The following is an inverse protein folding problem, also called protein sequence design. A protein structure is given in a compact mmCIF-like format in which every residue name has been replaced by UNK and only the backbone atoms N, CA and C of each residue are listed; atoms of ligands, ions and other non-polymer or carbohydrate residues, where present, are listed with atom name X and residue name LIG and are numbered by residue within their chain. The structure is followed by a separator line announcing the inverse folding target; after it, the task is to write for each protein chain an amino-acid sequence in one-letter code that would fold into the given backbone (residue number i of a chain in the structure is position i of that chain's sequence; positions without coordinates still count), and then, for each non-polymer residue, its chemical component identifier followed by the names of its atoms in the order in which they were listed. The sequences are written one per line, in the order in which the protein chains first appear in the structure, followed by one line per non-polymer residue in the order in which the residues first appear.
data_IF_742703523940
#
_entry.id   IF_742703523940
#
_cell.length_a   1.000
_cell.length_b   1.000
_cell.length_c   1.000
_cell.angle_alpha   90.00
_cell.angle_beta   90.00
_cell.angle_gamma   90.00
#
_symmetry.space_group_name_H-M   'P 1'
#
loop_
_entity.id
_entity.type
_entity.pdbx_description
1 polymer ?
#
# COMPACT_ATOMS: atom_id res chain seq x y z
N UNK A 1 13.14 -9.80 -10.68
CA UNK A 1 11.82 -10.52 -10.24
C UNK A 1 11.05 -10.77 -11.36
N UNK A 2 10.33 -12.23 -11.15
CA UNK A 2 9.39 -12.71 -12.44
C UNK A 2 8.16 -12.23 -12.14
N UNK A 3 7.70 -11.63 -12.79
CA UNK A 3 5.91 -10.91 -12.97
C UNK A 3 5.12 -11.61 -11.51
N UNK A 4 4.82 -13.14 -11.75
CA UNK A 4 4.62 -13.98 -10.15
C UNK A 4 5.30 -13.05 -8.75
N UNK A 5 6.53 -12.72 -8.56
CA UNK A 5 6.19 -12.17 -7.80
C UNK A 5 6.25 -11.07 -7.27
N UNK A 6 6.66 -10.08 -8.62
CA UNK A 6 5.49 -8.78 -8.35
C UNK A 6 4.24 -8.50 -7.73
N UNK A 7 3.16 -9.69 -8.49
CA UNK A 7 2.18 -9.63 -8.07
C UNK A 7 2.07 -9.96 -6.82
N UNK A 8 2.68 -10.92 -5.81
CA UNK A 8 2.58 -11.14 -4.72
C UNK A 8 3.03 -9.88 -3.68
N UNK A 9 4.14 -9.29 -4.20
CA UNK A 9 4.66 -8.09 -3.86
C UNK A 9 3.41 -6.66 -3.19
N UNK A 10 3.00 -6.44 -4.70
CA UNK A 10 1.93 -5.44 -4.99
C UNK A 10 0.42 -6.21 -3.70
N UNK A 11 -0.11 -7.20 -3.73
CA UNK A 11 -1.02 -7.45 -2.91
C UNK A 11 -0.51 -7.14 -1.14
N UNK A 12 0.62 -7.65 -1.08
CA UNK A 12 1.13 -7.58 0.17
C UNK A 12 1.69 -6.69 0.27
N UNK A 13 1.45 -4.98 -0.39
CA UNK A 13 2.03 -4.10 0.40
C UNK A 13 0.21 -2.93 0.39
N UNK A 14 -0.45 -3.94 -0.47
CA UNK A 14 -2.00 -3.61 0.18
C UNK A 14 -2.33 -3.97 1.60
N UNK A 15 -2.37 -5.22 1.61
CA UNK A 15 -2.13 -5.68 2.95
C UNK A 15 -1.44 -5.18 4.09
N UNK A 16 -0.13 -4.70 3.53
CA UNK A 16 0.53 -3.89 4.83
C UNK A 16 -0.19 -2.32 4.75
N UNK A 17 -0.76 -1.98 3.62
CA UNK A 17 -1.27 -0.31 4.28
C UNK A 17 -2.59 -0.60 4.81
N UNK A 18 -3.93 -1.41 4.78
CA UNK A 18 -4.70 -1.46 5.56
C UNK A 18 -4.77 -2.01 6.79
N UNK A 19 -3.32 -2.37 7.20
CA UNK A 19 -3.01 -3.01 8.13
C UNK A 19 -2.10 -1.88 9.18
N UNK A 20 -1.53 -0.89 8.46
CA UNK A 20 -1.30 0.36 8.90
C UNK A 20 -2.93 1.03 8.77
N UNK A 21 -3.30 1.19 8.42
CA UNK A 21 -5.03 1.99 8.15
C UNK A 21 -5.49 1.43 9.35
N UNK A 22 -5.48 0.31 9.80
CA UNK A 22 -5.91 -0.60 11.26
C UNK A 22 -5.68 0.00 12.18
N UNK A 23 -3.76 -0.18 12.43
CA UNK A 23 -3.36 0.22 13.71
C UNK A 23 -3.50 1.38 14.09
N UNK A 24 -3.08 2.25 12.93
CA UNK A 24 -2.63 4.24 13.19
C UNK A 24 -3.94 4.56 13.85
N UNK A 25 -4.89 4.16 12.50
CA UNK A 25 -6.42 4.64 12.66
C UNK A 25 -7.24 4.62 13.78
N UNK A 26 -7.45 2.72 13.54
CA UNK A 26 -8.33 2.28 14.34
C UNK A 26 -8.02 2.18 15.73
N UNK A 27 -6.81 1.59 16.10
CA UNK A 27 -6.13 1.40 17.24
C UNK A 27 -6.37 2.66 17.93
N UNK A 28 -5.84 3.72 17.18
CA UNK A 28 -5.76 5.40 17.88
C UNK A 28 -7.37 5.47 18.30
N UNK A 29 -7.93 5.38 17.64
CA UNK A 29 -9.48 5.32 18.25
C UNK A 29 -10.50 4.63 19.24
N UNK A 30 -9.75 3.38 19.24
CA UNK A 30 -9.82 2.19 20.60
C UNK A 30 -9.35 2.53 21.46
N UNK A 31 -8.02 3.08 21.74
CA UNK A 31 -7.12 3.70 22.88
C UNK A 31 -7.47 4.81 23.49
N UNK A 32 -8.29 5.91 23.11
CA UNK A 32 -8.81 7.11 22.96
C UNK A 32 -7.28 7.86 23.10
N UNK A 33 -6.71 7.16 22.49
CA UNK A 33 -5.04 8.28 22.32
C UNK A 33 -4.77 8.63 20.86
N UNK A 34 -5.92 8.46 20.28
CA UNK A 34 -5.75 9.38 18.72
C UNK A 34 -5.56 10.57 18.85
N UNK A 35 -3.86 11.01 19.04
CA UNK A 35 -3.79 12.68 18.14
C UNK A 35 -4.37 12.81 16.93
N UNK A 36 -4.66 13.69 16.50
CA UNK A 36 -4.35 14.24 14.95
C UNK A 36 -2.60 14.12 14.14
N UNK A 37 -2.05 14.23 14.95
CA UNK A 37 -0.82 13.87 14.15
C UNK A 37 -0.77 12.58 13.75
N UNK A 38 -1.06 11.39 14.57
CA UNK A 38 -0.91 9.98 14.30
C UNK A 38 -1.79 9.68 13.45
N UNK A 39 -3.19 10.22 13.35
CA UNK A 39 -3.77 9.96 12.02
C UNK A 39 -3.19 10.47 10.68
N UNK A 40 -2.47 11.86 10.82
CA UNK A 40 -2.07 11.84 9.69
C UNK A 40 -0.49 11.43 9.03
N UNK A 41 0.70 11.10 10.06
CA UNK A 41 1.56 9.79 9.81
C UNK A 41 0.86 8.28 9.04
N UNK A 42 -0.20 8.14 9.72
CA UNK A 42 -1.32 7.11 9.57
C UNK A 42 -1.58 6.89 8.02
N UNK A 43 -2.19 7.79 7.65
CA UNK A 43 -2.47 8.52 6.32
C UNK A 43 -1.56 8.67 5.16
N UNK A 44 -0.26 9.57 5.57
CA UNK A 44 0.75 9.19 5.10
C UNK A 44 1.74 8.06 4.51
N UNK A 45 1.52 7.27 5.38
CA UNK A 45 2.04 5.48 5.03
C UNK A 45 1.44 4.93 4.42
N UNK A 46 0.13 4.87 4.69
CA UNK A 46 -1.08 4.56 3.73
C UNK A 46 -0.99 4.80 2.43
N UNK A 47 -1.15 5.91 2.14
CA UNK A 47 -0.63 6.49 0.87
C UNK A 47 0.44 6.47 0.40
N UNK A 48 1.51 6.19 0.95
CA UNK A 48 3.11 6.05 0.58
C UNK A 48 3.25 4.17 -0.01
N UNK A 49 2.62 3.55 0.72
CA UNK A 49 2.25 1.84 0.25
C UNK A 49 1.24 1.52 -0.63
N UNK A 50 0.22 2.65 -0.73
CA UNK A 50 -0.31 2.66 -2.06
C UNK A 50 0.17 2.93 -3.30
N UNK A 51 0.55 3.84 -3.22
CA UNK A 51 1.57 4.91 -4.35
C UNK A 51 2.85 3.80 -4.69
N UNK A 52 3.45 3.36 -4.23
CA UNK A 52 4.44 2.10 -4.43
C UNK A 52 3.83 1.08 -4.92
N UNK A 53 2.46 0.55 -4.77
CA UNK A 53 1.86 -0.92 -4.83
C UNK A 53 1.35 -0.58 -6.61
N UNK A 54 1.00 0.99 -6.42
CA UNK A 54 0.13 1.52 -8.13
C UNK A 54 1.33 1.47 -9.38
N UNK A 55 2.72 1.69 -8.85
CA UNK A 55 3.75 2.19 -9.55
C UNK A 55 4.14 0.90 -9.67
N UNK A 56 4.28 -0.38 -8.78
CA UNK A 56 4.56 -1.84 -9.42
C UNK A 56 3.63 -2.25 -10.33
N UNK A 57 1.96 -2.13 -10.05
CA UNK A 57 1.62 -2.33 -10.75
C UNK A 57 1.20 -1.88 -12.36
N UNK A 58 1.52 -0.20 -12.24
CA UNK A 58 1.43 0.33 -13.85
C UNK A 58 2.95 -0.26 -14.43
N UNK A 59 3.84 -0.73 -13.84
CA UNK A 59 5.02 -1.20 -14.48
C UNK A 59 4.75 -2.71 -15.32
N UNK A 60 3.50 -3.28 -14.79
CA UNK A 60 3.20 -4.68 -15.56
C UNK A 60 2.30 -4.59 -16.85
N UNK A 61 1.44 -3.55 -16.89
CA UNK A 61 0.83 -3.50 -17.52
C UNK A 61 1.46 -3.03 -18.96
N UNK A 62 2.64 -2.22 -18.85
CA UNK A 62 3.70 -1.61 -19.77
C UNK A 62 4.32 -3.03 -20.13
N UNK A 63 5.33 -3.68 -19.30
CA UNK A 63 5.65 -4.70 -20.00
C UNK A 63 4.84 -5.80 -20.69
N UNK A 64 3.70 -5.91 -20.24
CA UNK A 64 2.67 -6.75 -20.96
C UNK A 64 2.31 -6.62 -22.34
N UNK A 65 2.20 -5.13 -22.41
CA UNK A 65 1.97 -4.76 -23.85
C UNK A 65 3.10 -4.73 -24.56
N UNK A 66 4.37 -4.65 -23.83
CA UNK A 66 5.84 -4.75 -25.07
C UNK A 66 6.16 -6.32 -25.39
N UNK A 67 5.19 -7.41 -24.82
CA UNK A 67 5.35 -8.27 -25.35
C UNK A 67 4.32 -8.75 -26.08
N UNK A 68 3.28 -8.27 -27.07
CA UNK A 68 2.11 -7.65 -27.82
C UNK A 68 2.39 -7.51 -29.07
N UNK A 69 3.66 -6.52 -29.23
CA UNK A 69 4.56 -5.84 -30.81
C UNK A 69 5.61 -6.57 -31.12
#
# INVERSE_FOLDING_TARGET
MSGRQRDSTAKFLYDMAKGIGLIAVVGGLVSGQASWWSAILGLFGMCTFFLMAYWLEGRRDNDATTHIL
#
